data_IF_166796623684
#
_entry.id   IF_166796623684
#
_cell.length_a   1.000
_cell.length_b   1.000
_cell.length_c   1.000
_cell.angle_alpha   90.00
_cell.angle_beta   90.00
_cell.angle_gamma   90.00
#
_symmetry.space_group_name_H-M   'P 1'
#
loop_
_entity.id
_entity.type
_entity.pdbx_description
1 polymer ?
#
# COMPACT_ATOMS: atom_id res chain seq x y z
N UNK A 1 11.65 11.92 50.99
CA UNK A 1 9.97 11.49 50.44
C UNK A 1 10.31 11.53 48.84
N UNK A 2 10.30 9.94 47.90
CA UNK A 2 10.77 9.26 47.02
C UNK A 2 9.64 9.91 45.92
N UNK A 3 10.56 10.01 44.70
CA UNK A 3 10.17 10.16 43.69
C UNK A 3 11.24 9.70 42.56
N UNK A 4 11.54 7.96 42.62
CA UNK A 4 11.64 7.43 41.31
C UNK A 4 11.22 7.86 40.12
N UNK A 5 11.66 8.28 39.27
CA UNK A 5 11.08 8.42 38.09
C UNK A 5 11.03 6.79 37.32
N UNK A 6 10.71 6.07 37.38
CA UNK A 6 10.62 5.03 36.36
C UNK A 6 10.48 5.43 34.95
N UNK A 7 11.33 4.87 33.92
CA UNK A 7 11.61 4.70 32.73
C UNK A 7 10.86 3.54 32.60
N UNK A 8 9.53 3.82 31.94
CA UNK A 8 8.81 2.60 31.18
C UNK A 8 10.01 2.13 30.30
N UNK A 9 10.27 1.09 30.05
CA UNK A 9 11.13 0.66 29.27
C UNK A 9 10.20 -0.13 28.04
N UNK A 10 10.10 0.68 26.68
CA UNK A 10 9.17 0.44 25.90
C UNK A 10 9.56 -1.04 25.66
N UNK A 11 8.86 -2.34 25.70
CA UNK A 11 9.48 -3.27 25.38
C UNK A 11 9.35 -3.61 23.77
N UNK A 12 8.25 -3.02 23.25
CA UNK A 12 8.55 -3.10 21.67
C UNK A 12 7.50 -2.11 21.28
N UNK A 13 8.44 -1.48 20.22
CA UNK A 13 8.19 -0.15 19.70
C UNK A 13 9.62 0.65 19.39
N UNK A 14 10.04 0.66 18.58
CA UNK A 14 11.44 1.79 18.07
C UNK A 14 10.48 3.21 18.59
N UNK A 15 11.18 4.07 19.03
CA UNK A 15 10.77 5.80 18.85
C UNK A 15 10.16 6.05 17.56
N UNK A 16 9.24 6.70 17.49
CA UNK A 16 8.75 7.48 15.68
C UNK A 16 9.83 8.23 16.08
N UNK A 17 10.83 7.99 15.83
CA UNK A 17 12.04 9.07 14.79
C UNK A 17 13.26 8.72 14.67
N UNK A 18 13.45 7.43 14.82
CA UNK A 18 15.00 6.68 14.26
C UNK A 18 14.96 5.96 13.12
N UNK A 19 15.96 7.58 12.62
CA UNK A 19 16.44 6.88 10.96
C UNK A 19 16.73 5.72 10.34
N UNK A 20 16.97 4.41 11.47
CA UNK A 20 16.96 3.19 11.10
C UNK A 20 15.72 2.31 11.03
N UNK A 21 13.73 2.84 11.89
CA UNK A 21 13.52 2.28 11.47
C UNK A 21 12.54 1.91 10.09
N UNK A 22 12.49 2.92 9.21
CA UNK A 22 11.84 2.67 7.61
C UNK A 22 12.86 1.70 7.12
N UNK A 23 14.46 1.58 7.28
CA UNK A 23 15.32 0.81 7.24
C UNK A 23 15.63 -0.65 7.18
N UNK A 24 15.38 -0.58 8.83
CA UNK A 24 14.61 -2.14 9.25
C UNK A 24 13.77 -2.55 8.39
N UNK A 25 12.58 -1.98 8.14
CA UNK A 25 11.28 -2.46 8.17
C UNK A 25 11.38 -2.66 6.33
N UNK A 26 12.24 -1.91 5.52
CA UNK A 26 12.58 -2.34 4.12
C UNK A 26 13.41 -3.54 3.94
N UNK A 27 14.53 -3.77 5.27
CA UNK A 27 14.93 -5.21 5.42
C UNK A 27 14.23 -6.57 5.59
N UNK A 28 13.50 -6.12 6.47
CA UNK A 28 12.14 -6.92 6.79
C UNK A 28 11.32 -7.18 5.69
N UNK A 29 10.78 -6.35 4.83
CA UNK A 29 9.92 -6.93 3.93
C UNK A 29 10.76 -7.03 2.65
N UNK A 30 12.23 -6.99 2.62
CA UNK A 30 13.11 -7.88 1.08
C UNK A 30 12.67 -9.32 1.67
N UNK A 31 12.84 -10.05 2.96
CA UNK A 31 12.31 -11.53 3.22
C UNK A 31 11.15 -11.73 2.94
N UNK A 32 9.81 -11.00 2.81
CA UNK A 32 8.87 -11.31 1.94
C UNK A 32 8.99 -11.08 0.59
N UNK A 33 9.65 -9.95 0.12
CA UNK A 33 10.02 -9.97 -1.48
C UNK A 33 10.40 -11.77 -2.19
N UNK A 34 11.79 -12.12 -1.45
CA UNK A 34 12.33 -13.28 -1.87
C UNK A 34 11.99 -14.66 -1.43
N UNK A 35 10.86 -14.16 -0.58
CA UNK A 35 9.89 -15.90 0.04
C UNK A 35 9.08 -15.60 -1.30
N UNK A 36 8.11 -14.50 -1.95
CA UNK A 36 7.08 -14.90 -2.68
C UNK A 36 7.82 -14.63 -4.12
N UNK A 37 8.92 -14.04 -4.03
CA UNK A 37 9.75 -14.26 -5.60
C UNK A 37 10.19 -15.89 -6.07
N UNK A 38 10.52 -16.70 -5.12
CA UNK A 38 11.14 -17.55 -4.77
C UNK A 38 10.03 -18.84 -5.15
N UNK A 39 8.77 -18.48 -4.54
CA UNK A 39 7.54 -19.59 -4.89
C UNK A 39 7.33 -18.60 -6.38
N UNK A 40 7.20 -17.68 -6.88
CA UNK A 40 6.75 -17.21 -7.90
C UNK A 40 7.63 -18.07 -9.03
N UNK A 41 8.77 -18.16 -9.41
CA UNK A 41 9.65 -18.66 -9.80
C UNK A 41 9.74 -20.11 -10.41
N UNK A 42 9.19 -21.00 -8.98
CA UNK A 42 9.24 -22.67 -8.97
C UNK A 42 7.88 -22.48 -9.47
N UNK A 43 7.04 -21.71 -8.86
CA UNK A 43 5.03 -22.43 -9.20
C UNK A 43 4.90 -21.55 -10.13
N UNK A 44 5.06 -20.53 -10.51
CA UNK A 44 4.40 -19.61 -11.36
C UNK A 44 4.98 -19.07 -12.62
N UNK A 45 6.39 -19.17 -12.68
CA UNK A 45 7.03 -18.99 -13.52
C UNK A 45 6.76 -18.44 -15.25
N UNK A 46 6.56 -19.67 -15.33
CA UNK A 46 5.99 -19.90 -16.81
C UNK A 46 4.39 -19.58 -17.05
N UNK A 47 3.63 -19.00 -18.18
CA UNK A 47 2.37 -19.23 -18.44
C UNK A 47 1.52 -20.71 -18.13
N UNK A 48 2.20 -21.62 -19.00
CA UNK A 48 1.65 -23.34 -18.75
C UNK A 48 1.20 -23.63 -17.43
N UNK A 49 2.47 -23.19 -16.64
CA UNK A 49 2.68 -23.49 -15.29
C UNK A 49 0.96 -23.09 -14.70
N UNK A 50 0.82 -21.27 -14.57
CA UNK A 50 -0.52 -20.84 -13.86
C UNK A 50 -1.46 -20.93 -14.71
N UNK A 51 -1.68 -21.28 -15.65
CA UNK A 51 -2.94 -22.09 -16.53
C UNK A 51 -3.25 -23.49 -15.76
N UNK A 52 -2.05 -23.90 -15.70
CA UNK A 52 -2.52 -25.56 -15.18
C UNK A 52 -2.49 -25.48 -13.58
N UNK A 53 -1.98 -24.94 -12.88
CA UNK A 53 -2.27 -24.87 -11.55
C UNK A 53 -4.19 -24.31 -11.18
N UNK A 54 -4.47 -23.67 -11.82
CA UNK A 54 -5.80 -23.14 -12.48
C UNK A 54 -6.31 -23.85 -12.89
N UNK A 55 -6.42 -24.95 -13.42
CA UNK A 55 -7.19 -25.98 -13.57
C UNK A 55 -7.02 -26.81 -12.88
N UNK A 56 -6.61 -26.75 -11.99
CA UNK A 56 -6.59 -27.85 -10.74
C UNK A 56 -6.99 -27.01 -9.19
N UNK A 57 -7.60 -25.87 -9.36
CA UNK A 57 -8.19 -25.19 -8.32
C UNK A 57 -7.55 -24.29 -7.80
N UNK A 58 -6.05 -24.27 -8.47
CA UNK A 58 -4.53 -23.72 -7.04
C UNK A 58 -4.72 -22.20 -7.40
N UNK A 59 -4.50 -21.17 -6.77
CA UNK A 59 -4.46 -19.58 -6.99
C UNK A 59 -3.03 -19.35 -7.68
N UNK A 60 -3.06 -18.28 -7.84
CA UNK A 60 -1.83 -17.57 -8.64
C UNK A 60 -1.45 -16.33 -7.92
N UNK A 61 -0.57 -16.27 -7.54
CA UNK A 61 -0.35 -14.65 -6.75
C UNK A 61 0.81 -14.01 -7.33
N UNK A 62 1.06 -12.44 -7.11
CA UNK A 62 2.26 -11.76 -7.04
C UNK A 62 2.22 -10.65 -6.14
N UNK A 63 3.00 -10.68 -5.38
CA UNK A 63 3.52 -9.14 -4.65
C UNK A 63 4.19 -8.16 -5.81
N UNK A 64 3.54 -7.11 -5.00
CA UNK A 64 4.15 -5.48 -5.91
C UNK A 64 4.22 -4.90 -4.46
N UNK A 65 5.58 -4.49 -4.33
CA UNK A 65 6.06 -3.39 -3.30
C UNK A 65 6.80 -2.41 -3.86
N UNK A 66 6.33 -1.41 -2.57
CA UNK A 66 6.92 0.19 -3.00
C UNK A 66 6.93 0.88 -1.73
N UNK A 67 8.57 0.98 -0.91
CA UNK A 67 8.91 0.93 0.30
C UNK A 67 8.18 0.18 1.29
N UNK A 68 7.55 0.73 2.26
CA UNK A 68 7.01 0.35 3.24
C UNK A 68 5.14 -0.54 2.77
N UNK A 69 5.20 -0.04 2.01
CA UNK A 69 3.53 -0.77 1.81
C UNK A 69 3.94 -1.40 0.52
N UNK A 70 2.94 -2.96 0.91
CA UNK A 70 3.00 -3.88 -0.60
C UNK A 70 1.48 -4.07 -0.68
N UNK A 71 1.22 -5.11 -1.56
CA UNK A 71 0.03 -5.40 -2.34
C UNK A 71 0.03 -7.07 -3.43
N UNK A 72 -0.67 -7.63 -2.48
CA UNK A 72 -0.43 -9.35 -3.05
C UNK A 72 -1.26 -9.05 -4.00
N UNK A 73 -1.55 -9.21 -5.15
CA UNK A 73 -2.47 -9.73 -6.36
C UNK A 73 -2.86 -11.28 -6.20
N UNK A 74 -4.37 -11.46 -5.89
CA UNK A 74 -4.70 -13.07 -6.39
C UNK A 74 -5.17 -13.17 -7.59
N UNK A 75 -4.97 -14.32 -8.61
CA UNK A 75 -5.70 -14.58 -9.46
C UNK A 75 -5.99 -16.25 -8.80
N UNK A 76 -7.45 -16.22 -8.14
CA UNK A 76 -7.49 -17.39 -7.31
C UNK A 76 -9.36 -16.69 -6.62
N UNK A 77 -9.55 -17.70 -5.84
CA UNK A 77 -10.96 -17.49 -5.04
C UNK A 77 -10.40 -16.61 -4.07
N UNK A 78 -11.09 -16.45 -2.93
CA UNK A 78 -10.97 -15.65 -1.67
C UNK A 78 -10.24 -16.22 -0.57
N UNK A 79 -10.43 -17.92 -0.42
CA UNK A 79 -9.76 -18.62 0.24
C UNK A 79 -8.41 -18.54 -0.05
N UNK A 80 -7.61 -18.46 -1.27
CA UNK A 80 -6.16 -18.40 -1.08
C UNK A 80 -5.71 -16.77 -0.93
N UNK A 81 -6.83 -15.67 -0.80
CA UNK A 81 -6.42 -14.47 -0.79
C UNK A 81 -5.89 -14.57 1.03
N UNK A 82 -6.86 -15.62 1.52
CA UNK A 82 -6.75 -15.32 3.07
C UNK A 82 -6.06 -16.43 3.82
N UNK A 83 -5.47 -17.66 3.00
CA UNK A 83 -4.55 -18.31 3.10
C UNK A 83 -2.76 -17.35 3.09
N UNK A 84 -3.20 -16.81 2.16
CA UNK A 84 -1.84 -15.93 1.50
C UNK A 84 -1.54 -14.77 2.95
N UNK A 85 -2.43 -14.45 3.29
CA UNK A 85 -2.59 -13.22 4.52
C UNK A 85 -2.00 -14.26 5.92
N UNK A 86 -2.28 -15.16 6.02
CA UNK A 86 -1.72 -15.99 6.66
C UNK A 86 -0.23 -16.19 7.09
N UNK A 87 -0.12 -16.78 5.54
CA UNK A 87 1.12 -16.76 5.09
C UNK A 87 2.35 -15.49 5.58
N UNK A 88 1.62 -14.56 4.69
CA UNK A 88 2.74 -13.28 4.72
C UNK A 88 2.74 -13.04 6.58
N UNK A 89 1.70 -12.73 7.21
CA UNK A 89 1.82 -12.82 8.63
C UNK A 89 3.00 -13.90 9.52
N UNK A 90 3.24 -15.07 9.25
CA UNK A 90 3.76 -16.08 9.14
C UNK A 90 5.55 -15.48 8.87
N UNK A 91 5.57 -15.23 8.00
CA UNK A 91 6.74 -14.76 7.03
C UNK A 91 7.16 -13.26 8.08
N UNK A 92 6.35 -12.64 8.40
CA UNK A 92 6.77 -11.32 9.55
C UNK A 92 6.72 -11.75 10.66
N UNK A 93 6.12 -12.82 11.12
CA UNK A 93 6.47 -12.79 12.69
C UNK A 93 7.97 -13.14 13.37
N UNK A 94 8.80 -14.00 12.79
CA UNK A 94 10.33 -13.93 13.07
C UNK A 94 10.63 -12.91 13.20
N UNK A 95 10.78 -11.61 12.84
CA UNK A 95 11.26 -10.65 12.02
C UNK A 95 10.47 -9.40 13.06
N UNK A 96 9.49 -9.90 13.92
CA UNK A 96 9.15 -9.30 14.95
C UNK A 96 8.25 -8.36 14.52
N UNK A 97 7.13 -8.52 13.13
CA UNK A 97 6.84 -7.89 12.18
C UNK A 97 5.70 -8.17 12.61
N UNK A 98 4.48 -7.59 12.62
CA UNK A 98 2.89 -7.77 12.33
C UNK A 98 2.27 -7.07 11.78
N UNK A 99 1.41 -7.77 10.58
CA UNK A 99 0.38 -6.53 9.70
C UNK A 99 -0.75 -6.34 10.58
N UNK A 100 -1.24 -5.40 10.64
CA UNK A 100 -1.98 -4.43 11.25
C UNK A 100 -3.50 -4.80 10.66
N UNK A 101 -4.11 -5.53 11.41
CA UNK A 101 -5.62 -6.65 10.77
C UNK A 101 -6.76 -5.05 10.20
N UNK A 102 -6.52 -3.96 11.01
CA UNK A 102 -7.29 -2.71 10.57
C UNK A 102 -6.89 -2.74 9.20
N UNK A 103 -5.36 -2.65 9.02
CA UNK A 103 -5.48 -1.80 7.38
C UNK A 103 -4.93 -2.94 6.05
N UNK A 104 -5.21 -4.00 7.23
CA UNK A 104 -5.00 -5.27 5.54
C UNK A 104 -6.60 -6.08 5.49
N UNK A 105 -6.97 -5.45 3.87
CA UNK A 105 -7.90 -5.86 3.94
C UNK A 105 -8.08 -6.52 2.22
N UNK A 106 -8.48 -7.64 2.37
CA UNK A 106 -8.68 -8.69 0.86
C UNK A 106 -10.06 -8.22 0.44
N UNK A 107 -9.93 -7.23 -1.08
CA UNK A 107 -10.37 -6.67 -1.59
C UNK A 107 -10.59 -7.38 -3.15
N UNK A 108 -11.57 -7.47 -4.20
CA UNK A 108 -12.17 -7.62 -5.06
C UNK A 108 -11.55 -6.71 -6.21
N UNK A 109 -10.83 -6.92 -7.12
CA UNK A 109 -10.38 -5.86 -8.26
C UNK A 109 -11.56 -5.21 -9.12
N UNK A 110 -12.82 -5.42 -8.57
CA UNK A 110 -14.02 -4.66 -9.19
C UNK A 110 -14.65 -3.48 -8.29
N UNK A 111 -14.48 -4.20 -6.96
CA UNK A 111 -14.68 -3.18 -5.93
C UNK A 111 -14.01 -2.13 -6.62
N UNK A 112 -12.35 -2.09 -6.38
CA UNK A 112 -11.25 -1.66 -6.02
C UNK A 112 -10.32 -1.16 -4.94
N UNK A 113 -9.77 -1.17 -5.02
CA UNK A 113 -8.25 -0.75 -3.54
C UNK A 113 -7.23 0.69 -4.17
N UNK A 114 -7.12 1.58 -2.47
CA UNK A 114 -6.20 2.16 -2.79
C UNK A 114 -4.78 1.93 -2.70
N UNK A 115 -3.84 2.27 -3.34
CA UNK A 115 -2.52 2.14 -3.34
C UNK A 115 -1.85 3.28 -4.16
N UNK A 116 -0.98 4.03 -2.68
CA UNK A 116 0.21 4.42 -3.53
C UNK A 116 -0.74 6.07 -3.69
N UNK A 117 -1.56 6.35 -3.01
CA UNK A 117 -2.95 7.45 -2.83
C UNK A 117 -3.33 7.42 -4.64
N UNK A 118 -3.56 6.27 -5.92
CA UNK A 118 -4.49 5.90 -6.63
C UNK A 118 -5.26 4.88 -6.06
N UNK A 119 -6.73 5.04 -6.53
CA UNK A 119 -7.78 3.99 -6.66
C UNK A 119 -7.45 3.14 -7.69
N UNK A 120 -7.18 2.40 -7.79
CA UNK A 120 -7.46 1.15 -8.57
C UNK A 120 -8.24 0.01 -8.96
N UNK A 121 -9.37 0.06 -10.20
CA UNK A 121 -10.27 -0.44 -10.08
C UNK A 121 -10.56 -0.55 -11.37
N UNK A 122 -10.96 -2.37 -11.65
CA UNK A 122 -11.47 -2.79 -12.55
C UNK A 122 -12.73 -2.68 -13.43
N UNK A 123 -12.98 -2.00 -14.22
CA UNK A 123 -14.33 -1.55 -15.16
C UNK A 123 -14.06 -1.66 -16.21
N UNK A 124 -15.67 -1.78 -16.52
CA UNK A 124 -16.08 -2.52 -18.23
C UNK A 124 -16.18 -1.11 -19.29
N UNK A 125 -15.41 -1.11 -19.97
CA UNK A 125 -15.22 -0.03 -20.88
C UNK A 125 -16.57 0.62 -21.44
N UNK A 126 -17.07 1.37 -21.72
CA UNK A 126 -18.62 1.56 -22.03
C UNK A 126 -18.41 1.59 -23.34
N UNK A 127 -19.64 0.89 -23.82
CA UNK A 127 -19.64 0.52 -25.18
C UNK A 127 -19.20 -0.88 -25.34
N UNK A 128 -18.30 -1.25 -24.69
CA UNK A 128 -17.73 -3.07 -25.03
C UNK A 128 -17.68 -4.22 -23.89
N UNK A 129 -17.80 -5.09 -24.23
CA UNK A 129 -17.58 -6.12 -23.36
C UNK A 129 -16.10 -6.16 -22.94
N UNK A 130 -15.25 -5.59 -22.90
CA UNK A 130 -13.81 -5.76 -22.42
C UNK A 130 -13.58 -5.31 -21.42
N UNK A 131 -13.29 -5.48 -20.34
CA UNK A 131 -12.73 -4.90 -19.19
C UNK A 131 -11.05 -4.14 -18.67
N UNK A 132 -11.49 -3.03 -18.38
CA UNK A 132 -9.42 -2.33 -18.57
C UNK A 132 -9.72 -2.29 -16.82
N UNK A 133 -8.37 -1.85 -16.52
CA UNK A 133 -7.90 -1.41 -14.84
C UNK A 133 -7.97 -0.29 -15.01
N UNK A 134 -8.84 0.68 -14.65
CA UNK A 134 -8.63 2.07 -14.42
C UNK A 134 -7.68 2.67 -13.39
N UNK A 135 -6.36 3.55 -13.09
CA UNK A 135 -6.24 3.68 -12.48
C UNK A 135 -6.55 5.63 -12.03
N UNK A 136 -7.16 5.94 -11.10
CA UNK A 136 -7.70 7.41 -10.69
C UNK A 136 -6.87 7.75 -9.50
N UNK A 137 -6.95 8.76 -9.30
CA UNK A 137 -6.59 9.65 -8.47
C UNK A 137 -7.38 8.86 -7.16
N UNK A 138 -6.89 8.87 -5.77
CA UNK A 138 -7.59 8.41 -5.04
C UNK A 138 -8.37 9.31 -3.77
N UNK A 139 -9.23 9.86 -3.40
CA UNK A 139 -10.36 11.01 -2.82
C UNK A 139 -9.44 11.12 -1.80
N UNK A 140 -8.72 10.04 -0.85
CA UNK A 140 -8.37 11.26 0.13
C UNK A 140 -7.14 11.89 -0.41
N UNK A 141 -6.28 11.43 -1.71
CA UNK A 141 -5.47 12.27 -2.57
C UNK A 141 -5.86 13.61 -2.89
N UNK A 142 -6.74 13.71 -3.71
CA UNK A 142 -7.77 14.96 -4.19
C UNK A 142 -8.23 15.59 -3.20
N UNK A 143 -8.83 15.34 -1.99
CA UNK A 143 -8.96 15.91 -0.81
C UNK A 143 -8.02 16.55 0.46
N UNK A 144 -6.45 15.52 0.05
CA UNK A 144 -5.46 16.54 0.42
C UNK A 144 -4.63 17.67 -0.30
N UNK A 145 -4.77 17.18 -1.46
CA UNK A 145 -4.43 18.56 -2.50
C UNK A 145 -5.31 20.05 -1.76
N UNK A 146 -6.48 19.31 -2.15
CA UNK A 146 -7.73 20.51 -2.26
C UNK A 146 -7.67 21.41 -0.56
N UNK A 147 -7.07 20.37 0.41
CA UNK A 147 -6.96 21.45 1.74
C UNK A 147 -5.80 22.28 1.69
N UNK A 148 -4.60 21.31 0.79
CA UNK A 148 -3.49 22.39 -0.01
C UNK A 148 -3.96 23.39 -0.14
N UNK A 149 -4.58 23.59 -1.69
CA UNK A 149 -5.52 24.69 -1.96
C UNK A 149 -6.01 25.76 -1.02
N UNK A 150 -6.99 24.94 -0.28
CA UNK A 150 -8.02 25.47 0.43
C UNK A 150 -6.95 26.69 1.51
N UNK A 151 -6.16 25.87 1.98
CA UNK A 151 -5.37 26.55 3.39
C UNK A 151 -4.26 27.69 2.58
N UNK A 152 -3.91 27.68 1.80
CA UNK A 152 -3.23 28.81 1.06
C UNK A 152 -4.09 30.02 0.35
N UNK A 153 -5.39 29.72 0.14
CA UNK A 153 -6.15 30.64 -0.39
C UNK A 153 -7.24 30.94 0.70
N UNK A 154 -6.64 30.97 1.88
CA UNK A 154 -7.89 31.15 3.25
C UNK A 154 -7.70 32.83 2.92
N UNK A 155 -8.75 33.36 3.67
CA UNK A 155 -9.23 34.59 3.29
C UNK A 155 -8.28 35.63 4.07
N UNK A 156 -7.31 34.89 4.95
CA UNK A 156 -6.43 35.99 5.98
C UNK A 156 -4.81 36.48 5.18
N UNK A 157 -5.16 35.18 3.43
CA UNK A 157 -3.81 35.29 2.91
C UNK A 157 -3.86 36.74 2.13
N UNK A 158 -5.22 36.73 1.31
CA UNK A 158 -5.51 37.89 0.56
C UNK A 158 -4.48 39.36 0.49
N UNK A 159 -3.89 39.29 1.05
CA UNK A 159 -3.04 40.79 0.99
C UNK A 159 -1.80 40.21 0.55
N UNK A 160 -1.09 38.73 -0.19
CA UNK A 160 -0.28 38.60 -1.11
C UNK A 160 -0.80 39.12 -2.44
N UNK A 161 0.52 39.32 -3.31
CA UNK A 161 -0.11 39.65 -4.73
C UNK A 161 -0.11 38.26 -5.57
N UNK A 162 -1.31 38.84 -6.34
CA UNK A 162 -2.15 37.80 -7.49
C UNK A 162 -0.88 36.80 -7.79
N UNK A 163 -0.05 37.35 -8.45
CA UNK A 163 1.50 36.61 -9.03
C UNK A 163 2.26 35.49 -8.13
N UNK A 164 2.42 36.43 -6.62
CA UNK A 164 2.92 35.49 -5.93
C UNK A 164 1.97 34.52 -5.37
N UNK A 165 0.93 34.34 -5.29
CA UNK A 165 -0.17 33.48 -4.85
C UNK A 165 0.21 32.01 -6.20
N UNK A 166 -0.55 32.38 -7.51
CA UNK A 166 -0.17 31.86 -8.74
C UNK A 166 0.76 31.31 -8.51
N UNK A 167 2.19 32.03 -8.38
CA UNK A 167 3.65 30.92 -8.54
C UNK A 167 4.21 29.74 -7.51
N UNK A 168 3.10 30.01 -6.62
CA UNK A 168 3.51 28.98 -5.31
C UNK A 168 2.05 28.13 -5.22
N UNK A 169 1.31 28.56 -5.68
CA UNK A 169 0.07 27.38 -6.66
C UNK A 169 0.91 26.47 -7.38
N UNK A 170 1.37 27.00 -8.76
CA UNK A 170 1.70 26.65 -9.23
C UNK A 170 2.42 25.43 -9.51
N UNK A 171 3.53 25.58 -8.01
CA UNK A 171 5.07 25.36 -7.37
C UNK A 171 4.35 23.63 -6.90
N UNK A 172 2.91 24.07 -6.01
CA UNK A 172 2.48 22.59 -5.47
C UNK A 172 1.69 21.82 -6.21
N UNK A 173 1.07 22.25 -7.53
CA UNK A 173 0.41 21.68 -8.28
C UNK A 173 1.39 21.00 -8.88
N UNK A 174 2.85 21.47 -9.72
CA UNK A 174 4.01 20.57 -10.21
C UNK A 174 4.81 19.66 -9.24
N UNK A 175 4.48 19.66 -8.20
CA UNK A 175 5.02 18.57 -7.27
C UNK A 175 6.81 19.08 -7.27
#
# INVERSE_FOLDING_TARGET
MTTSGDREETLTGTPQGGILSPLLANIALSALDEHFARQWQQEMGSYKRRVTRRKHGLGNWRLIRFADDFVLMVSGERCHAESLREEVAGVLAPLGLRPAPEKTQVVHIDEGFDFLGFHIRRQRKPGTQKHYVYTKPSKKAIQSIEDKVKDRTRRSDLHRDVDELLASLNRTLRG
#
